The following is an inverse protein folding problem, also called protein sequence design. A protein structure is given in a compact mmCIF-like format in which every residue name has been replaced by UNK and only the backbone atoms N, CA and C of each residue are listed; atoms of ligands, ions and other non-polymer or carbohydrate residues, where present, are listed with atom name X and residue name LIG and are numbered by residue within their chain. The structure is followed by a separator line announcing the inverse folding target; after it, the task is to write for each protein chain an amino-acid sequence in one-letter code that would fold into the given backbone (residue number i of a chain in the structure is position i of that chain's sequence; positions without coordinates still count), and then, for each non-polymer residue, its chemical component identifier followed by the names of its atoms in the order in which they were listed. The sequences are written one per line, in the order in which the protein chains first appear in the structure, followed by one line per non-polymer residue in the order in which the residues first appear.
data_IF_726133254543
#
_entry.id   IF_726133254543
#
_cell.length_a   1.000
_cell.length_b   1.000
_cell.length_c   1.000
_cell.angle_alpha   90.00
_cell.angle_beta   90.00
_cell.angle_gamma   90.00
#
_symmetry.space_group_name_H-M   'P 1'
#
loop_
_entity.id
_entity.type
_entity.pdbx_description
1 polymer ?
#
# COMPACT_ATOMS: atom_id res chain seq x y z
N UNK A 1 11.45 40.13 -0.11
CA UNK A 1 12.10 38.30 -1.20
C UNK A 1 13.37 38.24 -1.89
N UNK A 2 13.65 39.60 -2.65
CA UNK A 2 14.72 39.64 -3.53
C UNK A 2 16.19 39.78 -2.33
N UNK A 3 15.85 40.07 -1.55
CA UNK A 3 17.41 40.71 -0.66
C UNK A 3 17.35 39.26 0.34
N UNK A 4 16.78 38.49 0.74
CA UNK A 4 16.41 37.42 1.19
C UNK A 4 17.34 36.14 0.61
N UNK A 5 16.85 36.32 -0.58
CA UNK A 5 17.76 35.45 -1.66
C UNK A 5 19.00 35.78 -1.08
N UNK A 6 19.58 37.58 -1.59
CA UNK A 6 21.03 37.63 -1.62
C UNK A 6 21.58 37.28 -0.45
N UNK A 7 21.32 36.92 1.13
CA UNK A 7 22.07 36.64 2.28
C UNK A 7 21.65 34.79 1.61
N UNK A 8 21.58 34.31 1.44
CA UNK A 8 21.60 32.47 1.48
C UNK A 8 22.67 32.32 0.30
N UNK A 9 22.65 33.43 -0.91
CA UNK A 9 24.20 33.30 -1.71
C UNK A 9 24.72 33.47 -1.26
N UNK A 10 25.43 35.18 -0.39
CA UNK A 10 26.73 34.60 0.52
C UNK A 10 27.76 34.02 0.96
N UNK A 11 26.43 32.90 1.40
CA UNK A 11 27.36 31.88 2.61
C UNK A 11 28.52 30.41 1.37
N UNK A 12 28.02 30.82 0.29
CA UNK A 12 28.29 29.79 -0.67
C UNK A 12 29.85 30.33 -1.85
N UNK A 13 30.15 31.78 -1.87
CA UNK A 13 31.49 31.99 -2.21
C UNK A 13 32.07 32.80 -0.95
N UNK A 14 33.06 31.81 -0.68
CA UNK A 14 34.35 32.32 -0.44
C UNK A 14 35.46 31.10 -0.91
N UNK A 15 35.91 32.02 -1.36
CA UNK A 15 37.44 31.55 -2.51
C UNK A 15 37.96 30.67 -1.73
N UNK A 16 38.42 29.17 -2.31
CA UNK A 16 39.74 28.80 -2.25
C UNK A 16 39.80 27.21 -1.02
N UNK A 17 39.01 26.26 -1.41
CA UNK A 17 39.90 25.13 -0.36
C UNK A 17 39.43 23.91 -0.95
N UNK A 18 40.04 22.64 -1.18
CA UNK A 18 39.62 21.34 -1.59
C UNK A 18 38.28 21.24 -1.51
N UNK A 19 37.63 19.95 -2.47
CA UNK A 19 36.23 19.37 -1.84
C UNK A 19 36.19 18.82 -0.60
N UNK A 20 35.34 19.45 0.47
CA UNK A 20 34.89 18.71 1.80
C UNK A 20 33.93 17.98 1.70
N UNK A 21 33.36 16.64 2.67
CA UNK A 21 32.58 16.29 2.78
C UNK A 21 31.07 16.23 2.21
N UNK A 22 30.60 14.87 1.40
CA UNK A 22 29.43 14.70 0.96
C UNK A 22 28.07 15.10 2.27
N UNK A 23 28.22 15.72 3.15
CA UNK A 23 27.61 15.82 4.36
C UNK A 23 27.49 17.13 5.32
N UNK A 24 27.53 18.75 4.49
CA UNK A 24 27.98 19.61 4.99
C UNK A 24 26.47 20.67 4.98
N UNK A 25 26.40 20.83 6.07
CA UNK A 25 25.00 21.65 7.01
C UNK A 25 24.77 22.93 6.47
N UNK A 26 24.93 23.19 5.09
CA UNK A 26 25.25 24.87 4.69
C UNK A 26 24.50 25.14 3.57
N UNK A 27 23.27 25.18 3.91
CA UNK A 27 21.81 25.81 3.21
C UNK A 27 21.10 26.49 3.75
N UNK A 28 21.56 27.04 5.29
CA UNK A 28 21.02 28.22 6.11
C UNK A 28 21.84 28.36 7.15
N UNK A 29 21.62 29.59 7.94
CA UNK A 29 22.65 29.75 9.23
C UNK A 29 21.41 28.91 10.31
N UNK A 30 21.81 28.39 11.57
CA UNK A 30 21.03 28.31 12.80
C UNK A 30 20.59 29.23 13.39
N UNK A 31 21.52 30.56 12.87
CA UNK A 31 20.30 31.91 13.50
C UNK A 31 19.08 32.21 12.72
N UNK A 32 18.96 31.66 11.59
CA UNK A 32 17.83 32.22 10.72
C UNK A 32 16.49 31.23 11.18
N UNK A 33 17.20 30.50 11.85
CA UNK A 33 16.04 29.17 12.10
C UNK A 33 14.93 29.87 13.82
N UNK A 34 13.99 29.88 13.65
CA UNK A 34 12.95 29.89 14.95
C UNK A 34 12.60 27.78 15.44
N UNK A 35 13.32 27.69 16.16
CA UNK A 35 12.60 26.18 16.54
C UNK A 35 12.31 26.64 18.22
N UNK A 36 10.83 25.79 17.70
CA UNK A 36 10.01 25.57 18.85
C UNK A 36 9.87 24.06 19.58
N UNK A 37 9.50 23.57 20.14
CA UNK A 37 8.97 22.30 21.14
C UNK A 37 7.87 22.15 21.42
N UNK A 38 7.17 21.55 20.34
CA UNK A 38 5.51 21.43 21.29
C UNK A 38 5.13 19.96 21.57
N UNK A 39 4.37 19.65 22.26
CA UNK A 39 3.47 18.60 22.73
C UNK A 39 2.87 18.08 21.18
N UNK A 40 3.08 16.97 20.63
CA UNK A 40 2.71 16.21 19.59
C UNK A 40 1.33 16.33 20.04
N UNK A 41 0.39 15.91 18.85
CA UNK A 41 -1.08 15.50 19.48
C UNK A 41 -1.60 14.44 17.95
N UNK A 42 -2.08 13.07 18.77
CA UNK A 42 -2.32 12.17 17.57
C UNK A 42 -2.58 11.12 18.60
N UNK A 43 -3.15 9.72 17.59
CA UNK A 43 -3.25 8.62 18.35
C UNK A 43 -1.95 8.00 19.16
N UNK A 44 -1.20 8.63 19.47
CA UNK A 44 0.18 7.83 20.16
C UNK A 44 -0.27 8.29 21.86
N UNK A 45 -0.06 6.93 22.52
CA UNK A 45 -0.24 6.35 23.85
C UNK A 45 0.61 7.46 24.80
N UNK A 46 0.55 7.20 25.80
CA UNK A 46 0.45 8.31 26.88
C UNK A 46 1.41 9.28 27.02
N UNK A 47 2.28 8.62 27.09
CA UNK A 47 4.03 8.88 26.21
C UNK A 47 3.93 10.21 25.82
N UNK A 48 3.19 10.05 24.16
CA UNK A 48 3.62 10.75 23.55
C UNK A 48 2.80 12.52 23.94
N UNK A 49 1.60 12.36 24.56
CA UNK A 49 1.32 13.57 24.94
C UNK A 49 1.46 14.29 26.05
N UNK A 50 2.45 13.58 26.66
CA UNK A 50 3.32 14.22 28.04
C UNK A 50 4.46 15.10 27.26
N UNK A 51 5.11 14.53 26.59
CA UNK A 51 6.41 14.84 25.72
C UNK A 51 6.59 15.74 24.78
N UNK A 52 7.09 17.02 24.60
CA UNK A 52 7.52 17.42 23.67
C UNK A 52 8.05 17.35 23.18
N UNK A 53 8.17 16.29 22.18
CA UNK A 53 8.59 15.46 21.12
C UNK A 53 8.64 16.04 19.49
N UNK A 54 7.82 16.95 19.19
CA UNK A 54 7.47 17.71 17.97
C UNK A 54 8.39 18.87 17.46
N UNK A 55 9.33 18.48 16.42
CA UNK A 55 9.97 20.09 16.42
C UNK A 55 9.22 21.19 15.32
N UNK A 56 9.12 22.03 15.75
CA UNK A 56 8.36 23.03 14.77
C UNK A 56 9.88 24.08 14.30
N UNK A 57 10.40 23.75 12.85
CA UNK A 57 11.16 24.94 12.51
C UNK A 57 10.59 26.33 11.57
N UNK A 58 10.94 27.10 11.96
CA UNK A 58 10.32 28.52 10.88
C UNK A 58 12.11 28.67 10.29
N UNK A 59 11.66 28.63 9.06
CA UNK A 59 12.86 29.31 8.28
C UNK A 59 12.78 30.95 8.28
N UNK A 60 12.89 31.90 8.93
CA UNK A 60 12.96 33.53 9.36
C UNK A 60 13.02 34.25 7.56
N UNK A 61 13.76 33.81 6.92
CA UNK A 61 14.22 34.26 6.29
C UNK A 61 13.28 34.39 4.37
N UNK A 62 12.66 32.53 4.63
CA UNK A 62 11.44 32.32 3.69
C UNK A 62 10.17 32.44 4.24
N UNK A 63 9.93 31.91 5.25
CA UNK A 63 9.08 31.84 5.86
C UNK A 63 8.35 30.23 5.89
N UNK A 64 9.22 29.59 5.62
CA UNK A 64 9.25 28.21 5.59
C UNK A 64 8.88 27.74 7.22
N UNK A 65 7.99 26.67 6.97
CA UNK A 65 7.41 26.22 8.08
C UNK A 65 7.56 24.68 8.07
N UNK A 66 8.43 24.12 8.52
CA UNK A 66 8.51 22.94 8.92
C UNK A 66 8.06 21.86 10.24
N UNK A 67 6.85 21.25 10.25
CA UNK A 67 6.58 20.48 11.31
C UNK A 67 6.94 18.99 11.49
N UNK A 68 7.66 18.09 12.29
CA UNK A 68 8.36 17.32 12.61
C UNK A 68 8.06 16.59 13.72
N UNK A 69 7.24 15.31 13.48
CA UNK A 69 7.24 14.26 15.01
C UNK A 69 6.87 13.18 14.08
N UNK A 70 8.55 12.37 13.57
CA UNK A 70 8.57 11.07 13.31
C UNK A 70 8.64 10.24 14.09
N UNK A 71 9.46 10.07 15.28
CA UNK A 71 10.16 9.44 16.18
C UNK A 71 9.65 9.60 17.71
N UNK A 72 9.95 9.03 18.57
CA UNK A 72 10.11 9.32 19.99
C UNK A 72 11.23 10.56 20.81
N UNK A 73 12.09 10.66 19.72
CA UNK A 73 13.51 11.14 20.05
C UNK A 73 13.73 12.40 19.58
N UNK A 74 13.56 13.66 20.36
CA UNK A 74 13.37 14.89 19.98
C UNK A 74 14.31 14.95 19.07
N UNK A 75 15.88 14.81 18.79
CA UNK A 75 17.42 15.08 18.41
C UNK A 75 16.91 14.34 17.49
N UNK A 76 16.55 13.33 17.04
CA UNK A 76 16.05 12.45 15.96
C UNK A 76 15.09 13.38 14.60
N UNK A 77 14.07 14.07 16.04
CA UNK A 77 13.06 14.47 14.85
C UNK A 77 13.63 16.05 14.66
N UNK A 78 14.44 16.78 15.24
CA UNK A 78 15.27 17.87 14.85
C UNK A 78 16.03 17.50 13.69
N UNK A 79 17.04 16.32 13.64
CA UNK A 79 17.53 16.20 12.28
C UNK A 79 17.22 15.67 11.19
N UNK A 80 15.56 15.33 11.41
CA UNK A 80 14.80 15.42 10.23
C UNK A 80 13.96 16.20 9.99
N UNK A 81 13.74 18.02 10.74
CA UNK A 81 13.25 18.73 10.06
C UNK A 81 14.00 19.57 9.40
N UNK A 82 15.44 19.67 10.14
CA UNK A 82 16.49 20.74 9.32
C UNK A 82 16.56 19.90 7.59
N UNK A 83 16.93 18.28 7.93
CA UNK A 83 16.93 17.65 6.23
C UNK A 83 15.77 18.28 5.42
N UNK A 84 14.57 17.92 6.12
CA UNK A 84 13.44 18.21 5.24
C UNK A 84 13.16 20.42 5.10
N UNK A 85 13.71 20.97 6.14
CA UNK A 85 14.29 22.31 5.76
C UNK A 85 15.03 22.46 4.04
N UNK A 86 16.25 21.98 4.48
CA UNK A 86 17.19 21.84 3.49
C UNK A 86 16.58 21.79 1.96
N UNK A 87 15.99 20.24 1.80
CA UNK A 87 15.44 20.02 1.13
C UNK A 87 14.33 21.10 0.14
N UNK A 88 13.89 21.84 0.48
CA UNK A 88 12.46 22.86 0.41
C UNK A 88 13.34 23.85 0.34
N UNK A 89 14.53 24.33 1.09
CA UNK A 89 15.28 25.38 0.25
C UNK A 89 15.60 25.05 -0.54
N UNK A 90 16.81 24.12 -1.20
CA UNK A 90 17.00 23.73 -1.95
C UNK A 90 16.05 23.72 -3.76
N UNK A 91 14.93 23.08 -3.47
CA UNK A 91 13.95 22.95 -4.31
C UNK A 91 13.64 25.10 -4.41
N UNK A 92 13.29 25.64 -3.90
CA UNK A 92 13.10 26.63 -4.25
C UNK A 92 13.85 27.82 -4.34
N UNK A 93 15.39 27.43 -4.54
CA UNK A 93 16.36 28.46 -4.55
C UNK A 93 17.12 28.03 -5.64
N UNK A 94 17.08 26.51 -6.55
CA UNK A 94 17.89 26.23 -7.65
C UNK A 94 16.65 25.32 -8.66
N UNK A 95 15.39 24.98 -8.07
CA UNK A 95 14.61 24.95 -8.79
C UNK A 95 14.75 23.43 -9.76
N UNK A 96 14.91 23.19 -11.36
CA UNK A 96 15.49 22.34 -12.37
C UNK A 96 16.92 21.80 -11.94
N UNK A 97 17.42 22.99 -11.53
CA UNK A 97 19.26 22.89 -11.38
C UNK A 97 18.80 22.32 -9.87
N UNK A 98 18.33 22.11 -9.04
CA UNK A 98 17.96 21.62 -7.65
C UNK A 98 18.73 20.01 -7.89
N UNK A 99 19.66 19.51 -6.32
CA UNK A 99 20.33 18.37 -6.07
C UNK A 99 19.45 17.10 -6.64
N UNK A 100 18.27 17.51 -5.99
CA UNK A 100 17.17 16.75 -6.45
C UNK A 100 16.22 16.30 -7.51
N UNK A 101 16.31 17.69 -8.11
CA UNK A 101 16.11 17.68 -9.30
C UNK A 101 16.98 17.00 -10.45
N UNK A 102 18.28 17.10 -10.65
CA UNK A 102 18.88 16.25 -11.02
C UNK A 102 19.47 15.17 -11.06
N UNK A 103 19.18 14.50 -9.75
CA UNK A 103 18.61 13.25 -9.23
C UNK A 103 17.60 12.16 -10.02
N UNK A 104 16.44 13.22 -9.96
CA UNK A 104 15.12 12.62 -10.95
C UNK A 104 15.60 12.49 -12.42
N UNK A 105 16.30 13.23 -12.89
CA UNK A 105 16.31 13.45 -14.33
C UNK A 105 17.52 12.94 -14.70
N UNK A 106 18.27 12.09 -13.88
CA UNK A 106 19.54 11.19 -13.73
C UNK A 106 18.55 10.07 -13.90
N UNK A 107 17.78 9.51 -13.01
CA UNK A 107 17.22 8.27 -13.04
C UNK A 107 15.59 8.37 -14.21
N UNK A 108 15.26 9.24 -14.62
CA UNK A 108 14.44 9.37 -15.95
C UNK A 108 15.13 8.95 -17.20
N UNK A 109 16.57 9.43 -16.93
CA UNK A 109 17.50 9.03 -18.47
C UNK A 109 18.01 7.89 -18.14
N UNK A 110 18.31 6.74 -17.28
CA UNK A 110 18.37 5.36 -17.00
C UNK A 110 17.09 4.84 -17.55
N UNK A 111 16.49 5.27 -16.96
CA UNK A 111 15.05 4.48 -17.55
C UNK A 111 14.47 4.92 -19.18
N UNK A 112 14.69 5.50 -19.66
CA UNK A 112 14.71 5.46 -21.15
C UNK A 112 15.78 4.41 -21.62
N UNK A 113 16.91 5.01 -21.32
CA UNK A 113 18.10 3.94 -21.91
C UNK A 113 17.84 2.75 -21.76
N UNK A 114 17.04 1.94 -20.56
CA UNK A 114 16.45 0.48 -20.42
C UNK A 114 15.62 0.17 -21.34
N UNK A 115 14.59 0.92 -21.64
CA UNK A 115 13.57 1.23 -22.28
C UNK A 115 13.94 0.73 -23.97
N UNK A 116 14.43 1.52 -24.57
CA UNK A 116 15.53 1.22 -25.61
C UNK A 116 16.00 0.47 -25.97
N UNK A 117 17.10 -0.05 -24.82
CA UNK A 117 17.65 -1.40 -25.24
C UNK A 117 16.80 -2.47 -24.45
N UNK A 118 15.79 -2.40 -24.21
CA UNK A 118 14.47 -3.86 -24.48
C UNK A 118 13.76 -3.78 -25.89
N UNK A 119 13.30 -2.78 -26.19
CA UNK A 119 12.75 -2.58 -27.80
C UNK A 119 13.78 -2.77 -28.46
N UNK A 120 14.88 -2.46 -28.56
CA UNK A 120 16.16 -2.59 -29.62
C UNK A 120 16.22 -4.41 -29.48
N UNK A 121 16.09 -5.57 -27.91
CA UNK A 121 16.51 -6.54 -27.82
C UNK A 121 15.17 -7.67 -28.26
N UNK A 122 13.81 -6.87 -27.79
CA UNK A 122 12.78 -8.00 -28.60
C UNK A 122 12.18 -7.50 -29.47
N UNK A 123 12.30 -6.78 -30.25
CA UNK A 123 11.48 -5.92 -31.21
C UNK A 123 12.35 -6.28 -33.26
N UNK A 124 11.86 -7.57 -33.46
CA UNK A 124 11.53 -7.57 -34.75
C UNK A 124 10.58 -8.96 -35.23
N UNK A 125 9.81 -9.17 -36.45
CA UNK A 125 9.21 -10.18 -37.18
C UNK A 125 7.33 -10.15 -36.14
N UNK A 126 6.35 -9.60 -36.60
CA UNK A 126 6.31 -9.43 -37.87
C UNK A 126 5.48 -8.27 -38.37
N UNK A 127 6.04 -8.38 -40.19
CA UNK A 127 5.43 -6.74 -40.99
C UNK A 127 4.59 -7.48 -41.83
N UNK A 128 3.33 -7.15 -41.54
CA UNK A 128 2.59 -6.76 -43.02
C UNK A 128 1.26 -5.50 -42.63
N UNK A 129 0.65 -4.37 -44.11
CA UNK A 129 0.10 -3.16 -43.47
C UNK A 129 -1.31 -3.14 -42.99
N UNK A 130 -1.66 -2.55 -42.07
CA UNK A 130 -3.02 -2.16 -41.97
C UNK A 130 -2.74 -0.57 -41.37
N UNK A 131 -3.92 0.14 -42.25
CA UNK A 131 -4.04 1.73 -42.46
C UNK A 131 -5.16 1.79 -40.78
N UNK A 132 -4.56 2.68 -39.70
CA UNK A 132 -5.54 3.09 -38.88
C UNK A 132 -4.43 3.58 -37.57
N UNK A 133 -4.15 4.84 -37.50
CA UNK A 133 -3.62 5.67 -36.83
C UNK A 133 -4.68 5.61 -35.75
N UNK A 134 -4.09 4.78 -34.31
CA UNK A 134 -4.56 4.98 -33.50
C UNK A 134 -3.68 6.40 -32.69
N UNK A 135 -4.36 7.58 -31.92
CA UNK A 135 -3.69 8.46 -31.48
C UNK A 135 -2.82 7.69 -29.97
N UNK A 136 -1.87 8.50 -29.84
CA UNK A 136 -0.94 8.21 -28.51
C UNK A 136 -2.01 8.36 -27.49
N UNK A 137 -2.29 7.78 -26.71
CA UNK A 137 -2.89 7.86 -25.23
C UNK A 137 -1.96 7.82 -24.20
N UNK A 138 -0.52 8.10 -24.01
CA UNK A 138 0.38 8.00 -23.13
C UNK A 138 1.29 9.84 -23.10
N UNK A 139 0.62 10.41 -23.29
CA UNK A 139 1.67 11.24 -23.16
C UNK A 139 1.19 12.19 -21.66
N UNK A 140 1.16 11.95 -20.64
CA UNK A 140 1.14 12.58 -19.39
C UNK A 140 2.41 12.64 -19.02
N UNK A 141 2.77 14.35 -19.24
CA UNK A 141 4.14 14.59 -18.22
C UNK A 141 4.19 14.33 -17.23
N UNK A 142 5.39 13.41 -16.72
CA UNK A 142 5.41 13.57 -14.63
C UNK A 142 5.03 14.86 -14.26
N UNK A 143 4.17 14.48 -13.47
CA UNK A 143 3.58 15.97 -12.15
C UNK A 143 5.05 16.06 -11.04
N UNK A 144 5.27 17.23 -11.08
CA UNK A 144 6.11 17.41 -10.34
C UNK A 144 6.40 17.11 -8.57
N UNK A 145 7.36 16.10 -8.27
CA UNK A 145 7.14 15.71 -6.62
C UNK A 145 7.13 16.39 -5.95
N UNK A 146 6.12 17.24 -5.16
CA UNK A 146 5.43 17.81 -4.00
C UNK A 146 4.83 17.40 -3.56
N UNK A 147 4.86 16.45 -2.87
CA UNK A 147 4.35 16.08 -1.41
C UNK A 147 2.49 16.37 -1.17
N UNK A 148 1.79 15.51 -2.40
CA UNK A 148 0.58 15.26 -2.40
C UNK A 148 0.40 13.82 -2.56
N UNK A 149 0.35 13.12 -0.81
CA UNK A 149 -0.46 12.26 -0.99
C UNK A 149 -1.82 12.28 -1.56
N UNK A 150 -1.81 11.35 -2.79
CA UNK A 150 -3.15 11.83 -3.78
C UNK A 150 -4.03 12.07 -2.68
N UNK A 151 -5.06 12.89 -2.77
CA UNK A 151 -6.42 12.74 -2.27
C UNK A 151 -7.17 12.34 -2.42
N UNK A 152 -6.93 10.78 -1.37
CA UNK A 152 -7.67 9.62 -1.68
C UNK A 152 -9.08 10.23 -2.13
N UNK A 153 -10.01 10.75 -3.05
CA UNK A 153 -11.44 11.26 -3.05
C UNK A 153 -12.60 10.21 -2.14
N UNK A 154 -13.30 10.72 -1.52
CA UNK A 154 -14.07 10.10 -0.59
C UNK A 154 -15.13 9.09 -1.29
N UNK A 155 -15.14 7.83 -1.58
CA UNK A 155 -16.59 7.15 -1.93
C UNK A 155 -17.69 7.60 -1.87
N UNK A 156 -18.59 8.21 -2.98
CA UNK A 156 -19.72 8.71 -2.59
C UNK A 156 -20.80 7.75 -2.42
N UNK A 157 -21.94 7.39 -1.63
CA UNK A 157 -22.99 6.71 -1.55
C UNK A 157 -22.62 5.73 -0.03
N UNK A 158 -24.07 5.04 -0.13
CA UNK A 158 -23.54 3.84 0.77
C UNK A 158 -22.68 2.65 0.35
N UNK A 159 -22.47 2.30 1.33
CA UNK A 159 -21.49 1.06 1.00
C UNK A 159 -22.17 -0.41 2.31
N UNK A 160 -22.42 -0.84 1.65
CA UNK A 160 -22.88 -2.32 2.91
C UNK A 160 -21.96 -3.64 2.47
N UNK A 161 -21.68 -3.95 3.93
CA UNK A 161 -20.60 -5.23 4.09
C UNK A 161 -21.83 -6.64 4.53
N UNK A 162 -21.87 -7.94 3.37
CA UNK A 162 -22.79 -9.15 3.73
C UNK A 162 -21.49 -9.53 4.55
N UNK A 163 -22.45 -10.26 5.53
CA UNK A 163 -20.81 -10.65 6.56
C UNK A 163 -20.01 -10.09 7.14
N UNK A 164 -20.38 -10.18 8.62
CA UNK A 164 -18.83 -8.81 9.66
C UNK A 164 -17.82 -10.09 10.28
N UNK A 165 -17.25 -11.01 9.32
CA UNK A 165 -16.15 -11.51 9.68
C UNK A 165 -14.92 -10.79 9.72
N UNK A 166 -14.21 -11.50 10.19
CA UNK A 166 -12.25 -11.12 10.15
C UNK A 166 -12.26 -10.31 8.83
N UNK A 167 -12.46 -10.99 7.45
CA UNK A 167 -12.14 -9.94 6.38
C UNK A 167 -12.81 -8.71 6.37
N UNK A 168 -14.32 -8.58 6.36
CA UNK A 168 -14.86 -7.42 6.54
C UNK A 168 -14.47 -6.54 7.61
N UNK A 169 -14.42 -6.77 8.73
CA UNK A 169 -13.71 -5.71 10.21
C UNK A 169 -12.63 -5.43 9.48
N UNK A 170 -11.61 -5.72 8.97
CA UNK A 170 -10.34 -5.71 8.38
C UNK A 170 -10.63 -4.21 7.53
N UNK A 171 -11.02 -4.87 6.15
CA UNK A 171 -11.63 -3.73 4.97
C UNK A 171 -12.41 -2.45 6.01
N UNK A 172 -13.68 -2.80 6.47
CA UNK A 172 -14.23 -1.20 7.12
C UNK A 172 -13.06 -0.77 8.19
N UNK A 173 -12.09 -1.29 8.96
CA UNK A 173 -11.48 -0.36 9.41
C UNK A 173 -9.91 0.28 8.48
N UNK A 174 -9.89 -0.65 7.53
CA UNK A 174 -9.20 -0.24 6.34
C UNK A 174 -9.42 1.31 5.91
N UNK A 175 -10.69 1.18 4.99
CA UNK A 175 -11.37 2.27 4.51
C UNK A 175 -11.69 3.44 5.16
N UNK A 176 -12.04 3.65 6.12
CA UNK A 176 -12.47 4.34 7.60
C UNK A 176 -10.70 5.10 7.53
N UNK A 177 -9.76 4.34 8.18
CA UNK A 177 -8.74 4.36 8.90
C UNK A 177 -8.12 5.21 7.62
N UNK A 178 -8.47 5.02 6.18
CA UNK A 178 -7.79 5.71 4.93
C UNK A 178 -8.45 6.95 4.68
N UNK A 179 -10.05 7.42 5.41
CA UNK A 179 -10.44 8.57 5.29
C UNK A 179 -11.14 8.32 3.43
N UNK A 180 -11.21 7.12 3.11
CA UNK A 180 -12.13 7.02 1.51
C UNK A 180 -13.47 6.90 2.34
N UNK A 181 -13.91 5.89 3.40
CA UNK A 181 -15.44 6.04 3.64
C UNK A 181 -15.42 6.34 5.19
N UNK A 182 -16.83 7.74 5.93
CA UNK A 182 -17.39 7.52 6.85
C UNK A 182 -18.03 6.21 7.72
N UNK A 183 -17.52 6.62 8.88
CA UNK A 183 -18.44 4.87 9.65
C UNK A 183 -20.08 5.05 9.18
N UNK A 184 -20.62 6.47 9.04
CA UNK A 184 -21.98 6.23 8.40
C UNK A 184 -22.58 6.16 7.69
N UNK A 185 -21.90 6.25 6.68
CA UNK A 185 -21.70 5.49 4.78
C UNK A 185 -22.21 3.89 4.84
N UNK A 186 -21.74 3.23 6.12
CA UNK A 186 -21.05 1.73 6.01
C UNK A 186 -22.50 1.01 7.09
N UNK A 187 -23.04 0.13 6.46
CA UNK A 187 -23.44 -0.85 6.78
C UNK A 187 -23.26 -2.61 7.18
N UNK A 188 -22.97 -2.92 8.05
CA UNK A 188 -22.36 -4.24 8.19
C UNK A 188 -23.61 -5.32 8.48
N UNK A 189 -24.30 -6.49 7.36
CA UNK A 189 -25.17 -6.86 7.81
C UNK A 189 -24.63 -8.39 8.04
N UNK A 190 -25.33 -8.85 9.51
CA UNK A 190 -24.90 -10.68 9.64
C UNK A 190 -26.01 -11.10 10.53
N UNK A 191 -26.46 -12.49 10.06
CA UNK A 191 -27.12 -13.14 11.37
C UNK A 191 -27.34 -12.84 12.21
N UNK A 192 -26.05 -12.36 13.01
CA UNK A 192 -25.64 -12.48 14.38
C UNK A 192 -26.38 -10.93 15.08
N UNK A 193 -26.26 -10.17 14.21
CA UNK A 193 -26.97 -9.21 14.28
C UNK A 193 -27.88 -9.04 14.91
N UNK A 194 -28.70 -8.33 16.57
CA UNK A 194 -29.52 -7.95 16.54
C UNK A 194 -29.97 -6.70 16.74
N UNK A 195 -31.41 -6.56 15.93
CA UNK A 195 -32.02 -5.16 15.72
C UNK A 195 -31.78 -4.47 17.31
N UNK A 196 -31.52 -2.93 17.07
CA UNK A 196 -31.82 -2.38 18.35
C UNK A 196 -30.80 -2.43 18.90
N UNK A 197 -29.92 -3.46 18.67
CA UNK A 197 -28.24 -3.27 19.65
C UNK A 197 -27.47 -2.67 19.39
N UNK A 198 -26.78 -1.92 20.44
CA UNK A 198 -25.76 -0.82 20.06
C UNK A 198 -24.34 -1.69 19.06
N UNK A 199 -23.88 -0.66 18.16
CA UNK A 199 -23.01 -1.28 17.07
C UNK A 199 -22.37 -2.38 17.92
N UNK A 200 -22.13 -3.66 17.45
CA UNK A 200 -20.93 -4.72 17.94
C UNK A 200 -19.62 -3.55 18.10
N UNK A 201 -18.82 -4.14 19.10
CA UNK A 201 -17.61 -3.29 19.07
C UNK A 201 -16.50 -4.20 18.31
N UNK A 202 -17.09 -5.25 17.70
CA UNK A 202 -16.05 -6.25 16.48
C UNK A 202 -15.88 -5.41 15.46
N UNK A 203 -16.64 -4.26 15.16
CA UNK A 203 -16.60 -4.03 13.56
C UNK A 203 -15.76 -2.73 13.49
N UNK A 204 -16.42 -1.41 13.55
CA UNK A 204 -15.96 -0.19 13.83
C UNK A 204 -16.82 0.56 13.95
N UNK A 205 -16.05 1.79 15.43
CA UNK A 205 -17.12 2.27 15.80
C UNK A 205 -17.96 3.71 14.65
N UNK A 206 -19.06 3.68 15.05
CA UNK A 206 -20.07 4.65 14.08
C UNK A 206 -20.22 3.70 12.86
N UNK A 207 -20.15 2.61 12.32
CA UNK A 207 -20.42 1.62 11.18
C UNK A 207 -21.74 1.12 12.17
N UNK A 208 -22.79 1.04 11.35
CA UNK A 208 -24.61 0.83 11.27
C UNK A 208 -24.47 -0.81 11.47
N UNK A 209 -24.99 -1.56 11.91
CA UNK A 209 -25.24 -2.60 11.93
C UNK A 209 -26.52 -3.21 11.85
N UNK A 210 -26.63 -4.24 10.75
CA UNK A 210 -28.41 -5.12 10.73
C UNK A 210 -28.24 -6.60 10.26
N UNK A 211 -29.23 -7.15 10.76
CA UNK A 211 -29.38 -8.41 10.09
C UNK A 211 -30.26 -8.89 9.02
N UNK A 212 -30.61 -7.85 8.12
CA UNK A 212 -32.02 -7.76 7.22
C UNK A 212 -31.16 -7.53 5.71
N UNK A 213 -30.82 -7.97 4.98
CA UNK A 213 -30.20 -7.75 3.69
C UNK A 213 -31.73 -6.47 3.16
N UNK A 214 -33.03 -7.41 3.19
CA UNK A 214 -34.17 -6.12 2.26
C UNK A 214 -33.68 -4.88 3.16
N UNK A 215 -33.39 -4.70 4.14
CA UNK A 215 -33.59 -3.24 4.54
C UNK A 215 -31.98 -2.40 4.20
N UNK A 216 -31.03 -2.99 4.06
CA UNK A 216 -29.38 -2.47 4.03
C UNK A 216 -29.35 -2.29 2.73
N UNK A 217 -29.92 -3.47 1.65
CA UNK A 217 -28.99 -2.93 0.32
C UNK A 217 -29.93 -2.42 -0.25
N UNK A 218 -31.11 -2.16 -0.35
CA UNK A 218 -31.83 -0.97 -1.34
C UNK A 218 -30.78 0.58 -1.20
N UNK A 219 -30.68 0.68 -2.49
CA UNK A 219 -30.01 2.38 -2.15
C UNK A 219 -28.40 2.37 -1.68
N UNK A 220 -27.89 1.11 -2.02
CA UNK A 220 -26.23 1.31 -1.67
C UNK A 220 -25.07 1.14 -3.05
N UNK A 221 -24.31 1.81 -3.01
CA UNK A 221 -23.62 2.12 -3.93
C UNK A 221 -23.23 0.94 -4.16
N UNK A 222 -22.49 0.43 -2.94
CA UNK A 222 -21.66 -1.08 -3.03
C UNK A 222 -21.98 -2.32 -2.09
N UNK A 223 -22.06 -3.34 -2.84
CA UNK A 223 -22.49 -4.65 -1.68
C UNK A 223 -21.12 -5.29 -1.64
N UNK A 224 -20.53 -5.48 -0.49
CA UNK A 224 -19.11 -5.92 -0.23
C UNK A 224 -19.85 -7.66 0.02
N UNK A 225 -19.51 -8.47 -0.76
CA UNK A 225 -19.99 -10.10 0.27
C UNK A 225 -19.28 -10.80 0.71
N UNK A 226 -18.92 -10.70 2.22
CA UNK A 226 -17.63 -11.18 2.78
C UNK A 226 -17.82 -12.09 3.66
N UNK A 227 -19.23 -13.04 3.13
CA UNK A 227 -19.65 -14.34 3.59
C UNK A 227 -18.93 -15.43 3.11
N UNK A 228 -18.86 -16.65 3.46
CA UNK A 228 -18.41 -17.88 3.14
C UNK A 228 -18.38 -18.16 1.89
N UNK A 229 -17.49 -18.88 1.40
CA UNK A 229 -18.45 -19.39 -0.32
C UNK A 229 -19.39 -20.26 -0.77
N UNK A 230 -19.84 -20.88 0.33
CA UNK A 230 -21.26 -21.55 0.43
C UNK A 230 -22.18 -21.09 0.91
N UNK A 231 -22.26 -19.83 1.20
CA UNK A 231 -23.40 -18.92 1.54
C UNK A 231 -23.25 -17.74 0.64
N UNK A 232 -22.55 -17.62 -0.21
CA UNK A 232 -22.78 -16.44 -1.50
C UNK A 232 -24.01 -16.63 -2.43
N UNK A 233 -24.06 -17.88 -2.98
CA UNK A 233 -25.48 -18.28 -3.66
C UNK A 233 -26.51 -17.84 -3.09
N UNK A 234 -26.92 -18.59 -1.96
CA UNK A 234 -28.30 -17.90 -1.42
C UNK A 234 -28.08 -16.26 -1.09
N UNK A 235 -27.16 -15.59 -0.44
CA UNK A 235 -27.06 -14.03 -0.67
C UNK A 235 -27.55 -13.69 -1.78
N UNK A 236 -26.38 -13.91 -2.47
CA UNK A 236 -26.49 -13.35 -4.42
C UNK A 236 -28.21 -13.66 -4.32
N UNK A 237 -28.34 -14.57 -4.56
CA UNK A 237 -30.20 -15.12 -4.92
C UNK A 237 -31.24 -13.96 -4.37
N UNK A 238 -31.08 -14.03 -2.62
CA UNK A 238 -32.02 -12.65 -1.87
C UNK A 238 -31.62 -11.21 -2.40
N UNK A 239 -30.64 -11.01 -2.76
CA UNK A 239 -30.22 -9.33 -3.48
C UNK A 239 -31.13 -9.50 -4.55
N UNK A 240 -31.32 -10.75 -5.24
CA UNK A 240 -31.38 -10.81 -6.83
C UNK A 240 -33.03 -10.60 -6.71
N UNK A 241 -33.51 -10.91 -6.23
CA UNK A 241 -34.83 -11.43 -5.57
C UNK A 241 -35.35 -10.19 -4.98
N UNK A 242 -34.87 -9.00 -4.61
CA UNK A 242 -34.95 -7.50 -4.15
C UNK A 242 -35.98 -6.70 -4.88
N UNK A 243 -36.87 -6.37 -4.37
CA UNK A 243 -38.35 -5.57 -5.52
C UNK A 243 -37.04 -4.33 -6.15
N UNK A 244 -36.07 -3.96 -5.71
CA UNK A 244 -35.60 -3.06 -6.74
C UNK A 244 -34.86 -3.44 -7.31
N UNK A 245 -34.26 -3.27 -8.43
CA UNK A 245 -33.13 -3.99 -9.01
C UNK A 245 -31.72 -3.23 -8.69
N UNK A 246 -30.69 -4.02 -8.37
CA UNK A 246 -29.44 -3.60 -7.90
C UNK A 246 -28.60 -3.29 -8.52
N UNK A 247 -28.76 -1.68 -8.58
CA UNK A 247 -28.07 -0.94 -9.28
C UNK A 247 -26.32 -0.77 -8.97
N UNK A 248 -26.30 -1.33 -7.51
CA UNK A 248 -24.85 -1.49 -6.81
C UNK A 248 -24.10 -2.16 -7.62
N UNK A 249 -22.82 -2.13 -7.21
CA UNK A 249 -21.60 -2.60 -7.61
C UNK A 249 -21.41 -3.74 -6.55
N UNK A 250 -21.57 -5.01 -7.10
CA UNK A 250 -21.30 -6.49 -6.25
C UNK A 250 -19.64 -6.88 -6.28
N UNK A 251 -19.08 -6.29 -4.91
CA UNK A 251 -17.97 -6.69 -4.79
C UNK A 251 -17.57 -8.04 -3.76
N UNK A 252 -17.07 -9.02 -4.06
CA UNK A 252 -17.29 -10.81 -3.51
C UNK A 252 -15.79 -10.86 -3.25
N UNK A 253 -16.07 -11.55 -2.22
CA UNK A 253 -13.85 -11.41 -1.36
C UNK A 253 -14.16 -12.86 -1.35
N UNK A 254 -15.37 -13.84 -1.99
CA UNK A 254 -15.42 -15.26 -1.81
C UNK A 254 -14.11 -16.60 -2.53
N UNK A 255 -13.47 -16.64 -1.76
CA UNK A 255 -12.42 -17.66 -2.10
C UNK A 255 -13.36 -18.52 -3.33
N UNK A 256 -12.76 -19.24 -4.46
CA UNK A 256 -13.16 -20.09 -5.48
C UNK A 256 -15.40 -20.46 -5.54
N UNK A 257 -15.53 -19.11 -5.37
CA UNK A 257 -16.98 -18.39 -6.10
C UNK A 257 -16.09 -17.92 -7.54
N UNK A 258 -16.53 -18.13 -8.90
CA UNK A 258 -16.49 -17.81 -9.98
C UNK A 258 -17.38 -16.30 -10.42
N UNK A 259 -17.06 -15.47 -11.29
CA UNK A 259 -17.47 -14.77 -11.63
C UNK A 259 -19.30 -15.10 -12.38
N UNK A 260 -18.75 -15.91 -13.22
CA UNK A 260 -19.85 -16.91 -13.68
C UNK A 260 -20.68 -17.50 -13.17
N UNK A 261 -20.43 -18.31 -11.90
CA UNK A 261 -21.34 -18.46 -11.09
C UNK A 261 -22.19 -17.53 -10.51
N UNK A 262 -21.59 -16.90 -9.83
CA UNK A 262 -22.23 -15.60 -9.38
C UNK A 262 -23.32 -15.06 -10.38
N UNK A 263 -22.90 -14.64 -11.66
CA UNK A 263 -23.56 -14.14 -12.80
C UNK A 263 -25.18 -15.03 -12.98
N UNK A 264 -24.66 -16.45 -12.86
CA UNK A 264 -25.73 -16.89 -13.45
C UNK A 264 -26.69 -16.94 -12.84
N UNK A 265 -26.37 -17.02 -10.78
CA UNK A 265 -27.72 -16.83 -10.14
C UNK A 265 -28.07 -14.97 -9.87
N UNK A 266 -27.76 -14.17 -10.50
CA UNK A 266 -27.96 -12.90 -10.67
C UNK A 266 -27.46 -12.19 -11.36
N UNK A 267 -28.04 -12.41 -13.02
CA UNK A 267 -27.93 -12.11 -14.11
C UNK A 267 -27.64 -10.54 -14.57
N UNK A 268 -28.47 -10.09 -13.45
CA UNK A 268 -28.44 -8.12 -13.95
C UNK A 268 -27.16 -7.37 -13.28
N UNK A 269 -26.78 -8.53 -12.34
CA UNK A 269 -25.53 -7.52 -11.17
C UNK A 269 -24.47 -7.27 -11.93
N UNK A 270 -24.57 -5.82 -11.65
CA UNK A 270 -22.50 -5.52 -11.88
C UNK A 270 -21.65 -6.36 -10.72
N UNK A 271 -20.54 -7.15 -11.20
CA UNK A 271 -19.72 -8.14 -10.23
C UNK A 271 -18.41 -7.97 -10.49
N UNK A 272 -17.69 -7.95 -8.89
CA UNK A 272 -16.02 -7.62 -9.17
C UNK A 272 -15.86 -8.55 -8.78
N UNK A 273 -15.22 -9.55 -8.45
CA UNK A 273 -14.10 -10.33 -7.96
C UNK A 273 -12.67 -10.01 -7.17
N UNK A 274 -12.82 -9.79 -6.06
CA UNK A 274 -11.54 -9.71 -5.54
C UNK A 274 -10.76 -10.34 -4.50
N UNK A 275 -9.48 -10.49 -4.08
CA UNK A 275 -9.20 -11.73 -3.83
C UNK A 275 -8.04 -10.72 -2.65
N UNK A 276 -8.34 -10.04 -1.65
CA UNK A 276 -7.67 -9.32 -0.71
C UNK A 276 -6.92 -10.38 0.37
N UNK A 277 -5.95 -9.97 1.28
CA UNK A 277 -5.66 -10.32 2.50
C UNK A 277 -5.75 -9.70 3.56
N UNK A 278 -5.38 -10.30 4.81
CA UNK A 278 -5.11 -9.78 5.94
C UNK A 278 -4.29 -8.52 6.62
N UNK A 279 -3.01 -8.34 6.02
CA UNK A 279 -2.66 -7.25 6.15
C UNK A 279 -3.47 -6.11 5.80
N UNK A 280 -4.88 -5.89 5.45
CA UNK A 280 -5.46 -5.06 4.96
C UNK A 280 -6.00 -4.15 6.58
N UNK A 281 -5.71 -5.01 7.31
CA UNK A 281 -5.72 -4.43 9.00
C UNK A 281 -4.93 -2.92 8.97
N UNK A 282 -3.57 -2.74 8.37
CA UNK A 282 -2.33 -2.05 9.27
C UNK A 282 -2.27 -1.35 7.29
N UNK A 283 -3.15 -1.55 6.46
CA UNK A 283 -3.23 -0.87 5.31
C UNK A 283 -1.60 -1.28 4.46
N UNK A 284 -1.33 -3.06 4.38
CA UNK A 284 -0.84 -3.20 3.69
C UNK A 284 -0.96 -4.37 2.98
N UNK A 285 -2.29 -4.19 2.77
CA UNK A 285 -2.93 -5.47 1.72
C UNK A 285 -2.11 -5.89 0.55
N UNK A 286 -2.20 -7.19 0.15
CA UNK A 286 -2.21 -7.29 -1.35
C UNK A 286 -2.93 -8.10 -2.12
N UNK A 287 -3.79 -7.39 -2.81
CA UNK A 287 -5.04 -7.46 -3.29
C UNK A 287 -4.89 -7.83 -4.67
N UNK A 288 -5.73 -8.54 -5.58
CA UNK A 288 -5.87 -8.50 -6.91
C UNK A 288 -7.10 -8.45 -7.24
N UNK A 289 -7.79 -7.94 -8.86
CA UNK A 289 -9.21 -8.22 -9.08
C UNK A 289 -9.74 -8.84 -10.23
N UNK A 290 -10.90 -8.97 -10.28
CA UNK A 290 -11.36 -9.46 -12.16
C UNK A 290 -12.61 -9.08 -11.74
N UNK A 291 -12.74 -8.59 -13.35
CA UNK A 291 -14.53 -7.85 -13.42
C UNK A 291 -15.24 -9.26 -13.79
N UNK A 292 -16.47 -8.71 -13.59
CA UNK A 292 -17.47 -9.48 -14.04
C UNK A 292 -17.81 -9.00 -15.73
N UNK A 293 -19.29 -9.78 -16.59
CA UNK A 293 -19.11 -9.01 -18.02
C UNK A 293 -19.98 -7.51 -17.70
N UNK A 294 -20.93 -7.85 -16.44
CA UNK A 294 -21.71 -6.52 -16.78
C UNK A 294 -21.00 -5.00 -15.82
N UNK A 295 -19.91 -5.79 -15.35
CA UNK A 295 -18.94 -4.37 -15.01
C UNK A 295 -18.36 -3.72 -15.37
N UNK A 296 -18.74 -2.36 -15.11
CA UNK A 296 -18.19 -1.23 -16.58
C UNK A 296 -17.07 -0.26 -15.93
N UNK A 297 -16.32 0.20 -16.70
CA UNK A 297 -14.69 0.36 -16.66
C UNK A 297 -14.40 1.27 -15.38
N UNK A 298 -15.65 2.00 -15.05
CA UNK A 298 -15.99 3.05 -13.32
C UNK A 298 -15.93 1.98 -12.46
N UNK A 299 -16.17 0.94 -12.79
CA UNK A 299 -16.41 -0.40 -11.48
C UNK A 299 -15.19 -0.78 -10.97
N UNK A 300 -14.36 -1.05 -12.11
CA UNK A 300 -13.08 -1.62 -12.16
C UNK A 300 -12.25 -0.67 -11.52
N UNK A 301 -12.50 0.80 -11.75
CA UNK A 301 -11.58 2.13 -10.95
C UNK A 301 -12.32 2.05 -9.98
N UNK A 302 -13.09 1.79 -9.56
CA UNK A 302 -13.82 2.14 -8.13
C UNK A 302 -13.41 0.68 -7.56
N UNK A 303 -13.26 -0.41 -7.52
CA UNK A 303 -12.89 -1.57 -7.02
C UNK A 303 -10.78 -1.36 -7.32
N UNK A 304 -10.35 -0.64 -7.75
CA UNK A 304 -8.98 -0.14 -7.91
C UNK A 304 -8.95 1.13 -6.66
N UNK A 305 -9.72 1.78 -6.33
CA UNK A 305 -9.44 3.39 -5.72
C UNK A 305 -9.82 2.52 -4.31
N UNK A 306 -10.82 1.73 -3.92
CA UNK A 306 -10.83 1.03 -2.49
C UNK A 306 -9.89 0.00 -2.36
N UNK A 307 -9.50 -0.94 -2.90
CA UNK A 307 -8.42 -1.77 -2.69
C UNK A 307 -6.72 -0.85 -2.33
N UNK A 308 -6.86 0.01 -3.56
CA UNK A 308 -5.23 0.90 -3.21
C UNK A 308 -5.44 1.59 -1.82
N UNK A 309 -6.48 2.21 -1.24
CA UNK A 309 -6.25 2.62 -0.21
C UNK A 309 -6.23 1.92 1.16
N UNK A 310 -5.85 0.49 1.06
CA UNK A 310 -5.19 -0.41 1.87
C UNK A 310 -4.40 -1.42 1.65
N UNK A 311 -3.69 -0.92 0.41
CA UNK A 311 -2.33 -1.81 0.19
C UNK A 311 -2.17 -1.65 -1.29
N UNK A 312 -1.56 -2.75 -1.71
CA UNK A 312 -1.12 -2.97 -3.31
C UNK A 312 -2.50 -3.66 -4.09
N UNK A 313 -2.89 -3.25 -5.30
CA UNK A 313 -3.90 -4.18 -6.16
C UNK A 313 -3.47 -3.79 -7.46
N UNK A 314 -3.94 -5.25 -8.16
CA UNK A 314 -3.72 -5.63 -9.60
C UNK A 314 -4.92 -6.03 -10.31
N UNK A 315 -5.21 -5.81 -11.67
CA UNK A 315 -6.35 -6.21 -12.16
C UNK A 315 -5.66 -7.39 -12.94
N UNK A 316 -6.17 -8.50 -12.67
CA UNK A 316 -6.14 -9.69 -13.54
C UNK A 316 -6.90 -10.75 -13.87
N UNK A 317 -6.69 -11.19 -15.19
CA UNK A 317 -7.65 -12.44 -15.28
C UNK A 317 -8.92 -13.49 -14.31
N UNK A 318 -9.98 -13.61 -13.85
CA UNK A 318 -10.60 -14.52 -13.17
C UNK A 318 -9.78 -15.67 -12.83
N UNK A 319 -9.03 -16.46 -14.45
CA UNK A 319 -8.35 -17.42 -14.13
C UNK A 319 -6.90 -17.69 -13.53
N UNK A 320 -6.55 -16.33 -12.95
CA UNK A 320 -5.16 -15.65 -12.04
C UNK A 320 -5.44 -15.67 -10.76
N UNK A 321 -6.75 -15.49 -10.65
CA UNK A 321 -6.94 -15.42 -8.53
C UNK A 321 -7.16 -16.65 -8.11
N UNK A 322 -6.69 -17.94 -8.53
CA UNK A 322 -6.19 -18.87 -7.44
C UNK A 322 -4.78 -18.69 -7.17
N UNK A 323 -4.07 -18.74 -8.61
CA UNK A 323 -2.72 -18.37 -8.32
C UNK A 323 -2.24 -17.24 -7.33
N UNK A 324 -3.17 -15.78 -7.27
CA UNK A 324 -3.02 -15.09 -6.35
C UNK A 324 -3.28 -15.54 -4.65
N UNK A 325 -4.27 -16.36 -4.45
CA UNK A 325 -4.89 -16.55 -3.11
C UNK A 325 -3.41 -17.69 -2.84
N UNK A 326 -3.01 -18.36 -3.47
CA UNK A 326 -1.98 -19.25 -3.29
C UNK A 326 -0.95 -18.45 -2.85
N UNK A 327 -0.76 -17.14 -3.52
CA UNK A 327 0.57 -16.01 -3.30
C UNK A 327 0.37 -15.05 -2.14
N UNK A 328 -0.36 -13.65 -2.00
CA UNK A 328 -1.01 -13.10 -1.81
C UNK A 328 -1.81 -13.39 -0.14
N UNK A 329 -2.73 -14.24 -0.98
CA UNK A 329 -3.81 -14.92 0.25
C UNK A 329 -3.46 -15.28 1.90
N UNK A 330 -3.09 -16.91 0.83
CA UNK A 330 -1.43 -17.32 1.94
C UNK A 330 -0.51 -16.97 2.51
N UNK A 331 0.23 -16.35 1.88
CA UNK A 331 1.52 -15.52 1.73
C UNK A 331 1.89 -15.15 3.36
N UNK A 332 1.16 -14.09 4.19
CA UNK A 332 1.43 -13.64 5.32
C UNK A 332 1.05 -14.99 6.44
N UNK A 333 0.96 -16.17 6.16
CA UNK A 333 1.08 -17.26 7.09
C UNK A 333 2.46 -17.56 6.99
N UNK A 334 3.05 -17.65 5.48
CA UNK A 334 4.30 -18.34 5.29
C UNK A 334 5.71 -17.15 5.69
N UNK A 335 4.88 -15.99 5.64
CA UNK A 335 5.91 -15.05 5.91
C UNK A 335 5.55 -14.85 7.88
N UNK A 336 4.83 -14.86 8.38
CA UNK A 336 4.83 -14.96 9.91
C UNK A 336 6.00 -16.46 10.27
N UNK A 337 5.55 -17.54 9.62
CA UNK A 337 6.24 -18.33 9.88
C UNK A 337 7.79 -18.52 9.59
N UNK A 338 8.07 -17.30 8.56
CA UNK A 338 9.59 -17.21 7.97
C UNK A 338 10.30 -15.92 9.54
N UNK A 339 9.55 -15.22 9.92
CA UNK A 339 9.57 -14.43 10.91
C UNK A 339 9.97 -15.24 12.42
N UNK A 340 8.76 -16.63 12.62
CA UNK A 340 8.97 -16.70 13.36
C UNK A 340 10.52 -17.69 13.45
N UNK A 341 10.96 -18.48 12.56
CA UNK A 341 12.24 -19.13 12.36
C UNK A 341 13.53 -17.94 12.34
N UNK A 342 13.31 -16.58 12.38
CA UNK A 342 14.16 -15.92 12.07
C UNK A 342 14.47 -15.27 13.45
N UNK A 343 13.46 -15.25 14.18
CA UNK A 343 13.46 -15.42 15.60
C UNK A 343 14.14 -16.04 16.49
N UNK A 344 14.10 -17.26 16.36
CA UNK A 344 14.22 -18.46 16.88
C UNK A 344 15.42 -18.92 16.53
N UNK A 345 15.99 -18.12 15.22
CA UNK A 345 17.98 -18.42 15.69
C UNK A 345 18.39 -16.84 15.80
N UNK A 346 18.18 -16.46 15.80
CA UNK A 346 18.24 -15.09 16.72
C UNK A 346 18.64 -15.59 18.19
N UNK A 347 17.02 -16.34 18.98
CA UNK A 347 17.47 -16.63 19.98
C UNK A 347 18.65 -17.80 20.53
N UNK A 348 18.87 -18.85 19.33
CA UNK A 348 19.98 -19.61 19.62
C UNK A 348 21.29 -19.04 19.18
N UNK A 349 21.30 -17.83 18.86
CA UNK A 349 22.39 -17.17 18.11
C UNK A 349 22.77 -16.44 19.80
N UNK A 350 22.04 -16.21 20.81
CA UNK A 350 22.22 -15.40 21.72
C UNK A 350 21.46 -13.90 22.19
N UNK A 351 20.39 -13.93 21.17
CA UNK A 351 19.65 -12.70 21.52
C UNK A 351 18.65 -13.12 22.60
N UNK A 352 17.98 -12.23 23.25
CA UNK A 352 16.39 -12.37 24.13
C UNK A 352 15.37 -12.19 23.00
N UNK A 353 14.42 -13.39 23.28
CA UNK A 353 12.91 -13.82 22.62
C UNK A 353 12.30 -12.30 22.04
N UNK A 354 12.48 -11.74 22.88
CA UNK A 354 11.96 -10.09 22.67
C UNK A 354 12.57 -9.40 21.64
N UNK A 355 14.04 -9.43 21.71
CA UNK A 355 14.46 -8.60 21.01
C UNK A 355 15.02 -9.41 19.80
N UNK A 356 14.83 -10.72 19.57
CA UNK A 356 14.70 -11.27 18.53
C UNK A 356 13.45 -11.18 17.43
N UNK A 357 12.62 -11.36 18.31
CA UNK A 357 11.19 -11.31 17.42
C UNK A 357 10.98 -10.19 16.87
N UNK A 358 11.49 -8.46 17.66
CA UNK A 358 11.20 -7.92 17.13
C UNK A 358 12.05 -6.80 15.82
N UNK A 359 13.06 -7.59 15.87
CA UNK A 359 14.54 -7.54 14.94
C UNK A 359 14.09 -8.24 13.88
N UNK A 360 13.81 -9.74 14.56
CA UNK A 360 12.98 -10.18 12.62
C UNK A 360 11.74 -9.27 11.96
N UNK A 361 10.91 -9.07 12.53
CA UNK A 361 9.83 -8.63 12.28
C UNK A 361 9.97 -7.25 11.23
N UNK A 362 11.01 -5.92 12.05
CA UNK A 362 11.49 -5.56 11.17
C UNK A 362 12.00 -5.39 9.95
N UNK A 363 13.18 -6.55 10.07
CA UNK A 363 13.73 -6.88 9.14
C UNK A 363 12.76 -7.39 8.03
N UNK A 364 12.20 -8.30 7.95
CA UNK A 364 10.93 -8.43 6.61
C UNK A 364 10.58 -7.55 6.02
N UNK A 365 10.06 -6.16 7.36
CA UNK A 365 9.42 -5.36 7.00
C UNK A 365 10.02 -4.06 5.61
N UNK A 366 11.61 -4.08 6.30
CA UNK A 366 12.80 -3.48 5.73
C UNK A 366 12.88 -3.70 4.39
N UNK A 367 12.85 -5.01 4.05
CA UNK A 367 13.64 -6.01 2.94
C UNK A 367 12.45 -5.96 2.07
N UNK A 368 11.22 -5.81 2.81
CA UNK A 368 9.95 -5.85 1.47
C UNK A 368 9.88 -4.72 0.61
N UNK A 369 9.81 -3.55 1.61
CA UNK A 369 10.10 -1.67 1.56
C UNK A 369 11.05 -1.74 0.40
N UNK A 370 12.25 -2.38 0.61
CA UNK A 370 13.48 -2.07 -0.52
C UNK A 370 13.15 -2.33 -1.78
N UNK A 371 12.22 -4.02 -2.21
CA UNK A 371 11.60 -4.33 -2.93
C UNK A 371 10.88 -3.20 -3.40
N UNK A 372 9.68 -2.81 -3.50
CA UNK A 372 8.40 -2.40 -3.06
C UNK A 372 9.30 -0.65 -3.88
N UNK A 373 9.59 -0.07 -2.86
CA UNK A 373 9.93 1.57 -3.14
C UNK A 373 11.66 1.67 -3.99
N UNK A 374 12.14 0.61 -4.51
CA UNK A 374 13.50 1.07 -5.32
C UNK A 374 12.91 0.40 -6.88
N UNK A 375 11.75 -0.86 -6.58
CA UNK A 375 11.70 -1.39 -8.01
C UNK A 375 12.73 -2.51 -8.70
N UNK A 376 14.10 -2.24 -8.13
CA UNK A 376 15.10 -3.12 -7.88
C UNK A 376 14.36 -5.14 -7.73
N UNK A 377 15.41 -5.41 -9.25
CA UNK A 377 15.23 -7.01 -8.94
C UNK A 377 15.80 -7.36 -7.64
N UNK A 378 15.04 -8.49 -7.29
CA UNK A 378 15.69 -9.02 -5.75
C UNK A 378 17.16 -9.50 -5.14
N UNK A 379 17.37 -10.73 -6.79
CA UNK A 379 18.64 -10.64 -6.37
C UNK A 379 19.52 -9.58 -6.10
N UNK A 380 19.62 -8.68 -7.19
CA UNK A 380 20.49 -7.26 -7.01
C UNK A 380 20.67 -6.58 -5.34
N UNK A 381 19.46 -6.49 -5.02
CA UNK A 381 19.37 -6.03 -3.31
C UNK A 381 20.27 -7.23 -2.44
N UNK A 382 19.75 -8.17 -2.80
CA UNK A 382 20.75 -9.91 -2.30
C UNK A 382 21.94 -9.56 -2.39
N UNK A 383 22.55 -9.14 -3.66
CA UNK A 383 24.04 -8.83 -4.14
C UNK A 383 24.65 -7.48 -3.18
N UNK A 384 23.64 -6.89 -3.35
CA UNK A 384 23.83 -5.47 -2.69
C UNK A 384 24.52 -5.77 -0.73
N UNK A 385 23.98 -6.74 -0.52
CA UNK A 385 24.21 -6.79 0.80
C UNK A 385 25.10 -7.57 1.49
N UNK A 386 26.03 -8.91 0.44
CA UNK A 386 26.15 -9.99 0.90
C UNK A 386 27.93 -9.51 0.71
N UNK A 387 28.55 -8.87 1.23
CA UNK A 387 29.90 -8.72 1.22
C UNK A 387 30.75 -10.19 0.96
N UNK A 388 31.81 -10.09 -0.05
CA UNK A 388 32.39 -11.15 0.22
C UNK A 388 33.08 -11.75 1.24
N UNK A 389 33.43 -13.16 1.56
CA UNK A 389 33.45 -13.51 2.49
C UNK A 389 32.72 -13.40 4.01
N UNK A 390 31.52 -12.34 3.77
CA UNK A 390 31.21 -11.49 4.78
C UNK A 390 30.05 -13.05 5.88
N UNK A 391 28.82 -12.68 6.35
CA UNK A 391 28.18 -12.99 7.50
C UNK A 391 26.79 -13.66 6.73
N UNK A 392 26.46 -12.54 5.74
CA UNK A 392 25.41 -12.60 4.87
C UNK A 392 25.38 -13.45 3.72
N UNK A 393 26.83 -13.94 3.07
CA UNK A 393 26.77 -15.02 2.17
C UNK A 393 26.69 -16.54 2.98
N UNK A 394 27.26 -16.25 3.95
CA UNK A 394 27.30 -17.54 5.16
C UNK A 394 25.83 -18.04 5.03
N UNK A 395 25.14 -17.15 5.13
CA UNK A 395 23.56 -17.45 6.03
C UNK A 395 23.33 -17.69 4.85
N UNK A 396 23.47 -17.10 3.29
CA UNK A 396 22.79 -17.46 1.80
C UNK A 396 22.98 -19.06 1.14
N UNK A 397 24.39 -19.37 1.70
CA UNK A 397 24.34 -20.82 1.74
C UNK A 397 23.83 -21.49 2.35
N UNK A 398 23.85 -21.42 3.30
CA UNK A 398 23.23 -22.51 4.57
C UNK A 398 21.37 -22.27 3.94
N UNK A 399 20.75 -21.05 3.48
CA UNK A 399 19.02 -21.17 2.86
C UNK A 399 19.43 -21.93 1.46
N UNK A 400 20.41 -21.99 0.64
CA UNK A 400 20.53 -22.55 -0.46
C UNK A 400 20.46 -24.22 -0.07
N UNK A 401 21.54 -24.49 0.88
CA UNK A 401 21.32 -26.11 1.01
C UNK A 401 20.58 -26.44 1.60
N UNK A 402 19.76 -25.72 2.20
CA UNK A 402 18.38 -25.93 2.70
C UNK A 402 17.27 -25.67 2.03
N UNK A 403 17.38 -25.70 0.57
CA UNK A 403 16.76 -26.01 -0.42
C UNK A 403 15.30 -24.67 -0.45
N UNK A 404 15.68 -23.27 0.28
CA UNK A 404 14.86 -22.45 0.87
C UNK A 404 14.30 -21.86 -0.60
N UNK A 405 14.49 -21.87 -1.70
CA UNK A 405 13.50 -21.28 -2.90
C UNK A 405 12.46 -22.56 -3.03
N UNK A 406 13.17 -23.92 -3.18
CA UNK A 406 12.22 -24.58 -3.93
C UNK A 406 11.12 -25.12 -2.64
N UNK A 407 11.37 -24.92 -1.80
CA UNK A 407 10.53 -24.88 -0.33
C UNK A 407 9.37 -23.74 -0.97
N UNK A 408 9.64 -22.32 -0.67
CA UNK A 408 9.08 -21.14 -0.95
C UNK A 408 7.96 -21.75 -2.43
N UNK A 409 8.53 -21.87 -3.40
CA UNK A 409 7.38 -21.77 -4.70
C UNK A 409 6.63 -23.09 -4.50
N UNK A 410 7.34 -24.33 -4.06
CA UNK A 410 6.33 -25.49 -3.23
C UNK A 410 5.33 -25.06 -2.69
N UNK A 411 5.07 -24.36 -1.18
CA UNK A 411 3.98 -23.62 -0.83
C UNK A 411 3.27 -23.01 -1.69
N UNK A 412 3.37 -21.73 -2.57
CA UNK A 412 2.29 -20.79 -2.86
C UNK A 412 1.93 -21.92 -4.30
N UNK A 413 2.63 -22.71 -5.30
CA UNK A 413 2.32 -23.67 -5.74
C UNK A 413 1.13 -24.29 -5.07
N UNK A 414 1.25 -25.39 -3.74
CA UNK A 414 0.21 -26.36 -3.01
C UNK A 414 -0.99 -25.15 -2.94
N UNK A 415 -0.74 -24.28 -2.36
CA UNK A 415 -1.43 -23.40 -2.17
C UNK A 415 -2.75 -22.91 -3.17
N UNK A 416 -1.93 -22.57 -4.12
CA UNK A 416 -2.93 -22.55 -5.43
C UNK A 416 -3.54 -23.24 -6.18
N UNK A 417 -2.58 -25.06 -6.23
CA UNK A 417 -3.54 -25.93 -6.60
C UNK A 417 -5.00 -26.24 -5.52
N UNK A 418 -4.75 -25.90 -4.18
CA UNK A 418 -5.48 -26.40 -3.17
C UNK A 418 -6.96 -25.24 -3.43
N UNK A 419 -6.20 -23.75 -3.77
CA UNK A 419 -7.37 -22.70 -4.15
C UNK A 419 -8.11 -23.33 -5.25
N UNK A 420 -7.54 -24.04 -6.58
CA UNK A 420 -8.43 -24.26 -7.38
C UNK A 420 -9.50 -26.03 -6.86
N UNK A 421 -8.33 -26.57 -6.44
CA UNK A 421 -9.76 -27.81 -6.08
C UNK A 421 -11.00 -27.43 -4.85
N UNK A 422 -10.90 -26.10 -4.39
CA UNK A 422 -11.91 -26.12 -3.65
C UNK A 422 -13.25 -24.88 -4.75
N UNK A 423 -12.58 -24.38 -5.62
CA UNK A 423 -13.59 -23.94 -6.74
C UNK A 423 -14.02 -25.03 -6.77
N UNK A 424 -13.27 -26.42 -7.24
CA UNK A 424 -14.17 -27.30 -8.39
C UNK A 424 -15.13 -28.17 -7.47
N UNK A 425 -15.46 -28.10 -6.01
CA UNK A 425 -16.19 -28.67 -5.48
C UNK A 425 -17.61 -28.39 -5.20
N UNK A 426 -17.77 -27.35 -5.92
CA UNK A 426 -19.04 -26.74 -5.98
C UNK A 426 -19.35 -26.37 -7.30
#
# INVERSE_FOLDING_TARGET
MLLALARCRRGAISLGARPRSLFSSTLFDEDDLDEKFIHGGGNGGQKINKTASCVQLVHKPTGLLIKCQETRSLQQNRSIARKRLAAQLDLQLNGDSSRIARRQERLRRRKSKHRSRSRAKYGREDDEPGDGAAPDLDAREPDDDTGLRERIMPIAGRVVFVGAGQMATAMIGGFVGAGLLAPGQITAVDPRFRAGAAASDDVCPGVATSSSLGDSVPGAAIVFLCVKPDVVAGVLGDIAALPTPCDALVISIAAGVTLDAMQAIAPACRLVRVMPNTPCLVRSAASAFACGRLATRHDADLARTLMASVGTVVEVPESKLDAVTGLSGSGPAFVFMMIEALADGGVASGLTRQDAQALAAQTVLGAARMVLETSRHPGELKDAVASPAGTTIAGIVALESGGFRSSVIGAVVAASTRAKQLASQK
#
